data_IF_986444740529
#
_entry.id   IF_986444740529
#
_cell.length_a   1.000
_cell.length_b   1.000
_cell.length_c   1.000
_cell.angle_alpha   90.00
_cell.angle_beta   90.00
_cell.angle_gamma   90.00
#
_symmetry.space_group_name_H-M   'P 1'
#
loop_
_entity.id
_entity.type
_entity.pdbx_description
1 polymer ?
#
# COMPACT_ATOMS: atom_id res chain seq x y z
N UNK A 1 -21.01 4.50 14.61
CA UNK A 1 -20.57 3.87 13.58
C UNK A 1 -19.29 3.44 13.13
N UNK A 2 -18.54 5.09 13.47
CA UNK A 2 -16.98 5.03 13.62
C UNK A 2 -16.26 4.20 14.32
N UNK A 3 -15.90 4.08 15.67
CA UNK A 3 -15.72 3.44 16.21
C UNK A 3 -15.44 1.93 15.98
N UNK A 4 -16.56 1.65 15.92
CA UNK A 4 -16.85 -0.38 15.42
C UNK A 4 -16.01 -0.19 14.37
N UNK A 5 -15.81 0.29 13.17
CA UNK A 5 -15.11 0.38 11.97
C UNK A 5 -13.76 0.71 12.02
N UNK A 6 -13.30 1.61 13.05
CA UNK A 6 -11.90 1.59 13.42
C UNK A 6 -11.77 0.00 13.90
N UNK A 7 -12.18 -0.01 14.75
CA UNK A 7 -11.99 -1.36 16.00
C UNK A 7 -11.47 -2.87 15.03
N UNK A 8 -12.36 -2.70 13.67
CA UNK A 8 -12.38 -3.97 12.88
C UNK A 8 -11.46 -3.66 11.49
N UNK A 9 -11.19 -2.29 11.18
CA UNK A 9 -10.56 -2.02 10.16
C UNK A 9 -9.43 -2.65 9.52
N UNK A 10 -8.77 -3.73 10.55
CA UNK A 10 -7.71 -4.51 10.08
C UNK A 10 -8.32 -6.01 9.25
N UNK A 11 -9.36 -6.34 10.12
CA UNK A 11 -10.55 -7.47 10.04
C UNK A 11 -11.04 -7.17 8.00
N UNK A 12 -11.70 -6.29 8.47
CA UNK A 12 -12.47 -5.48 7.03
C UNK A 12 -11.24 -5.55 6.06
N UNK A 13 -10.62 -4.86 5.82
CA UNK A 13 -9.11 -4.61 4.84
C UNK A 13 -8.90 -6.13 4.30
N UNK A 14 -8.46 -7.37 4.89
CA UNK A 14 -8.31 -8.37 5.21
C UNK A 14 -9.08 -9.19 4.71
N UNK A 15 -10.51 -8.96 5.13
CA UNK A 15 -11.76 -9.81 4.54
C UNK A 15 -12.12 -9.38 2.91
N UNK A 16 -11.96 -7.98 2.99
CA UNK A 16 -12.22 -7.60 1.27
C UNK A 16 -11.02 -8.07 0.47
N UNK A 17 -9.26 -7.66 0.84
CA UNK A 17 -8.44 -8.08 0.09
C UNK A 17 -8.70 -9.95 -0.12
N UNK A 18 -8.64 -10.78 0.27
CA UNK A 18 -8.96 -11.69 0.20
C UNK A 18 -9.83 -12.40 -0.20
N UNK A 19 -11.26 -11.89 -0.52
CA UNK A 19 -12.52 -11.95 -1.24
C UNK A 19 -12.34 -11.52 -2.96
N UNK A 20 -11.27 -10.29 -3.29
CA UNK A 20 -10.85 -9.76 -4.10
C UNK A 20 -9.92 -10.95 -4.99
N UNK A 21 -9.27 -11.08 -4.30
CA UNK A 21 -7.74 -12.31 -4.31
C UNK A 21 -8.56 -13.66 -4.81
N UNK A 22 -9.58 -13.87 -3.90
CA UNK A 22 -10.19 -15.40 -4.33
C UNK A 22 -10.90 -15.71 -5.57
N UNK A 23 -11.73 -14.16 -5.78
CA UNK A 23 -12.26 -14.28 -6.83
C UNK A 23 -11.68 -13.78 -8.33
N UNK A 24 -10.56 -12.81 -8.03
CA UNK A 24 -9.72 -12.89 -9.25
C UNK A 24 -9.02 -14.59 -9.59
N UNK A 25 -8.73 -15.06 -8.75
CA UNK A 25 -8.01 -16.51 -8.65
C UNK A 25 -9.08 -17.43 -9.70
N UNK A 26 -10.27 -17.50 -9.13
CA UNK A 26 -11.25 -18.19 -9.58
C UNK A 26 -11.84 -17.65 -11.22
N UNK A 27 -11.80 -16.37 -11.86
CA UNK A 27 -12.33 -15.96 -12.75
C UNK A 27 -10.39 -16.03 -13.80
N UNK A 28 -9.62 -16.35 -12.87
CA UNK A 28 -8.17 -16.52 -13.77
C UNK A 28 -8.06 -18.36 -14.54
N UNK A 29 -9.13 -19.38 -13.54
CA UNK A 29 -8.84 -20.61 -13.65
C UNK A 29 -9.72 -21.08 -14.75
N UNK A 30 -10.87 -20.26 -14.92
CA UNK A 30 -12.02 -20.14 -15.22
C UNK A 30 -11.99 -20.02 -17.28
N UNK A 31 -11.44 -18.52 -16.96
CA UNK A 31 -10.85 -17.75 -18.30
C UNK A 31 -9.53 -17.69 -18.56
N UNK A 32 -9.18 -18.75 -19.09
CA UNK A 32 -8.62 -19.61 -19.46
C UNK A 32 -8.02 -19.01 -20.66
N UNK A 33 -7.13 -17.55 -20.53
CA UNK A 33 -6.63 -16.84 -21.75
C UNK A 33 -5.67 -16.85 -21.71
N UNK A 34 -4.50 -16.78 -20.87
CA UNK A 34 -2.79 -17.53 -22.03
C UNK A 34 -2.62 -18.61 -21.14
N UNK A 35 -1.69 -19.22 -22.03
CA UNK A 35 -1.29 -21.07 -21.76
C UNK A 35 -0.17 -20.10 -20.84
N UNK A 36 -0.02 -20.87 -19.67
CA UNK A 36 1.31 -20.55 -18.28
C UNK A 36 2.20 -22.44 -18.42
N UNK A 37 3.53 -21.80 -18.80
CA UNK A 37 4.58 -22.73 -18.56
C UNK A 37 4.62 -23.31 -17.67
N UNK A 38 4.88 -22.24 -16.56
CA UNK A 38 5.37 -22.80 -14.88
C UNK A 38 3.73 -23.04 -14.50
N UNK A 39 3.92 -24.22 -13.72
CA UNK A 39 3.01 -24.49 -12.91
C UNK A 39 2.63 -23.81 -11.80
N UNK A 40 1.47 -23.36 -11.27
CA UNK A 40 1.08 -22.41 -10.46
C UNK A 40 1.37 -22.53 -8.95
N UNK A 41 1.54 -23.92 -8.69
CA UNK A 41 2.05 -24.94 -7.40
C UNK A 41 3.19 -24.73 -7.15
N UNK A 42 3.87 -23.98 -8.30
CA UNK A 42 5.75 -23.70 -7.86
C UNK A 42 5.56 -22.19 -7.64
N UNK A 43 4.67 -21.42 -7.82
CA UNK A 43 5.06 -19.79 -7.71
C UNK A 43 4.00 -19.60 -6.74
N UNK A 44 2.77 -19.87 -6.78
CA UNK A 44 1.94 -19.38 -5.62
C UNK A 44 2.63 -19.24 -4.43
N UNK A 45 2.83 -20.25 -3.81
CA UNK A 45 3.52 -20.13 -2.53
C UNK A 45 4.63 -19.35 -2.04
N UNK A 46 5.75 -19.38 -2.80
CA UNK A 46 6.37 -18.16 -3.13
C UNK A 46 6.03 -16.61 -2.92
N UNK A 47 5.27 -16.65 -3.93
CA UNK A 47 4.30 -15.30 -3.85
C UNK A 47 3.33 -15.03 -2.92
N UNK A 48 3.27 -15.98 -2.37
CA UNK A 48 1.81 -15.99 -1.39
C UNK A 48 3.15 -15.67 0.03
N UNK A 49 3.99 -16.04 0.57
CA UNK A 49 4.87 -16.61 1.43
C UNK A 49 5.03 -14.91 1.96
N UNK A 50 5.87 -14.19 0.49
CA UNK A 50 6.50 -12.61 0.36
C UNK A 50 4.90 -12.13 0.74
N UNK A 51 4.06 -12.36 0.62
CA UNK A 51 3.20 -11.07 0.87
C UNK A 51 2.76 -10.77 2.57
N UNK A 52 2.78 -12.31 3.19
CA UNK A 52 3.26 -12.54 4.49
C UNK A 52 3.90 -11.61 4.83
N UNK A 53 5.30 -12.35 4.65
CA UNK A 53 6.13 -11.42 5.17
C UNK A 53 6.41 -9.73 4.55
N UNK A 54 6.02 -9.07 4.15
CA UNK A 54 5.71 -7.80 3.61
C UNK A 54 4.44 -7.45 4.78
N UNK A 55 3.94 -8.10 5.16
CA UNK A 55 2.45 -7.97 5.99
C UNK A 55 2.54 -7.76 7.35
N UNK A 56 3.79 -8.76 7.95
CA UNK A 56 4.63 -8.87 9.12
C UNK A 56 5.40 -7.79 9.15
N UNK A 57 6.47 -7.39 8.15
CA UNK A 57 7.28 -6.98 8.32
C UNK A 57 6.69 -4.89 8.87
N UNK A 58 6.04 -4.88 7.78
CA UNK A 58 5.10 -3.57 7.93
C UNK A 58 4.87 -3.41 9.16
N UNK A 59 3.97 -4.75 9.75
CA UNK A 59 3.58 -4.81 11.37
C UNK A 59 4.14 -4.72 12.07
N UNK A 60 5.44 -5.12 12.50
CA UNK A 60 6.63 -5.24 13.17
C UNK A 60 7.17 -3.85 13.32
N UNK A 61 7.50 -3.12 12.38
CA UNK A 61 8.12 -1.24 11.89
C UNK A 61 7.48 -0.50 12.19
N UNK A 62 5.80 -0.88 11.52
CA UNK A 62 5.03 0.62 11.62
C UNK A 62 3.81 0.14 11.98
N UNK A 63 3.56 -0.03 13.62
CA UNK A 63 2.87 -0.61 14.36
C UNK A 63 1.55 0.16 14.60
N UNK A 64 1.95 1.57 14.38
CA UNK A 64 1.28 2.21 14.07
C UNK A 64 0.82 2.97 12.52
N UNK A 65 -0.03 2.19 12.09
CA UNK A 65 0.06 2.27 9.98
C UNK A 65 -0.34 3.97 9.93
N UNK A 66 -0.57 4.13 8.99
CA UNK A 66 -0.92 5.33 8.21
C UNK A 66 -1.85 6.12 8.84
N UNK A 67 -2.94 5.14 9.24
CA UNK A 67 -4.41 5.91 9.83
C UNK A 67 -3.90 6.44 10.87
N UNK A 68 -3.41 5.95 11.91
CA UNK A 68 -2.44 6.31 13.21
C UNK A 68 -1.77 7.19 12.89
N UNK A 69 -0.41 7.31 12.60
CA UNK A 69 -0.30 8.40 11.85
C UNK A 69 -0.88 9.79 11.17
N UNK A 70 -2.01 9.63 10.47
CA UNK A 70 -2.48 11.12 10.41
C UNK A 70 -3.65 11.30 11.19
N UNK A 71 -4.22 10.51 12.33
CA UNK A 71 -4.84 10.58 13.33
C UNK A 71 -3.91 11.96 14.42
N UNK A 72 -2.63 11.18 14.84
CA UNK A 72 -1.57 11.93 15.52
C UNK A 72 -1.22 13.08 14.89
N UNK A 73 -0.77 13.48 13.46
CA UNK A 73 -0.97 14.56 13.11
C UNK A 73 -2.12 15.52 13.32
N UNK A 74 -3.37 15.03 12.98
CA UNK A 74 -3.83 16.15 13.19
C UNK A 74 -4.07 16.45 14.40
N UNK A 75 -4.10 15.60 15.22
CA UNK A 75 -4.63 15.80 17.31
C UNK A 75 -3.61 17.14 17.59
N UNK A 76 -2.11 16.87 16.69
CA UNK A 76 -1.34 17.36 17.25
C UNK A 76 -0.85 18.91 16.28
N UNK A 77 -1.48 18.76 15.36
CA UNK A 77 -1.48 20.25 14.57
C UNK A 77 -0.28 20.10 13.55
N UNK A 78 -0.53 18.97 13.36
CA UNK A 78 1.07 18.43 12.11
C UNK A 78 0.46 18.66 10.75
N UNK A 79 1.44 18.94 9.89
CA UNK A 79 1.05 19.04 8.70
C UNK A 79 0.81 20.35 7.78
N UNK A 80 1.34 20.83 7.05
CA UNK A 80 1.53 22.00 6.28
C UNK A 80 -0.02 22.62 6.18
N UNK A 81 -1.04 21.62 5.97
CA UNK A 81 -2.45 22.03 5.64
C UNK A 81 -3.01 22.80 6.95
N UNK A 82 -2.10 22.61 8.52
CA UNK A 82 -3.26 22.89 9.31
C UNK A 82 -2.06 24.28 9.52
N UNK A 83 -1.36 24.86 8.55
CA UNK A 83 -0.78 26.43 8.17
C UNK A 83 -2.04 27.83 7.66
N UNK A 84 -2.90 26.73 6.56
CA UNK A 84 -3.41 27.39 5.86
C UNK A 84 -5.27 27.28 6.17
N UNK A 85 -5.65 28.37 6.10
CA UNK A 85 -7.39 27.97 6.66
C UNK A 85 -8.00 28.07 5.09
N UNK A 86 -8.26 26.78 5.04
CA UNK A 86 -8.72 26.54 3.72
C UNK A 86 -9.91 25.28 4.30
N UNK A 87 -10.87 24.86 3.42
CA UNK A 87 -12.15 23.80 3.15
C UNK A 87 -11.22 22.35 3.70
N UNK A 88 -11.86 21.79 4.59
CA UNK A 88 -11.38 20.47 5.09
C UNK A 88 -11.30 19.21 3.86
N UNK A 89 -12.70 19.78 3.48
CA UNK A 89 -12.59 19.14 1.92
C UNK A 89 -11.46 19.08 0.75
N UNK A 90 -10.93 20.17 0.96
CA UNK A 90 -10.50 20.91 -0.24
C UNK A 90 -8.36 19.89 0.35
N UNK A 91 -8.23 20.39 1.73
CA UNK A 91 -7.23 19.16 2.12
C UNK A 91 -7.25 17.79 2.06
N UNK A 92 -8.39 17.32 2.53
CA UNK A 92 -8.15 16.14 1.89
C UNK A 92 -7.80 15.61 0.25
N UNK A 93 -8.71 16.28 -0.50
CA UNK A 93 -8.21 16.03 -1.58
C UNK A 93 -6.77 16.24 -2.10
N UNK A 94 -6.68 17.97 -1.78
CA UNK A 94 -5.31 18.03 -1.99
C UNK A 94 -4.29 17.12 -1.03
N UNK A 95 -4.26 15.93 -0.11
CA UNK A 95 -3.29 15.31 1.06
C UNK A 95 -3.67 14.11 -0.03
N UNK A 96 -4.46 13.17 -1.02
CA UNK A 96 -4.70 12.71 -2.13
C UNK A 96 -3.81 12.60 -2.58
N UNK A 97 -4.25 13.63 -3.77
CA UNK A 97 -2.92 14.12 -4.76
C UNK A 97 -1.52 14.09 -4.73
N UNK A 98 -1.22 14.82 -3.07
CA UNK A 98 0.18 14.57 -2.90
C UNK A 98 0.57 13.48 -2.19
N UNK A 99 -0.01 12.86 -1.90
CA UNK A 99 0.28 11.39 -1.82
C UNK A 99 0.66 10.54 -2.76
N UNK A 100 -0.47 10.61 -4.25
CA UNK A 100 -0.53 9.60 -5.08
C UNK A 100 0.54 10.03 -5.94
N UNK A 101 0.87 11.80 -6.30
CA UNK A 101 2.43 12.10 -6.95
C UNK A 101 3.76 11.59 -5.93
N UNK A 102 3.55 11.61 -4.97
CA UNK A 102 4.73 11.18 -3.89
C UNK A 102 5.30 9.22 -4.41
N UNK A 103 4.08 8.78 -4.50
CA UNK A 103 3.95 7.51 -5.08
C UNK A 103 4.31 7.00 -6.68
N UNK A 104 4.18 8.12 -7.04
CA UNK A 104 4.66 7.81 -8.54
C UNK A 104 5.67 8.25 -8.32
N UNK A 105 6.36 9.51 -7.88
CA UNK A 105 7.64 9.66 -7.61
C UNK A 105 8.58 8.74 -7.33
N UNK A 106 8.00 8.21 -6.32
CA UNK A 106 8.71 6.80 -5.60
C UNK A 106 8.69 5.56 -6.43
N UNK A 107 7.95 5.17 -7.48
CA UNK A 107 7.87 4.70 -8.59
C UNK A 107 8.83 4.52 -9.39
N UNK A 108 8.70 5.98 -10.65
CA UNK A 108 9.63 6.12 -10.61
C UNK A 108 11.31 6.46 -10.56
N UNK A 109 11.60 6.50 -9.33
CA UNK A 109 13.34 6.40 -8.69
C UNK A 109 13.10 4.79 -8.48
N UNK A 110 12.66 4.02 -8.16
CA UNK A 110 12.47 2.62 -7.85
C UNK A 110 13.30 1.96 -9.33
N UNK A 111 12.80 3.01 -10.33
CA UNK A 111 13.27 2.64 -11.90
C UNK A 111 14.73 3.21 -12.16
N UNK A 112 14.86 4.28 -11.89
CA UNK A 112 15.79 5.52 -11.92
C UNK A 112 17.50 4.83 -11.44
N UNK A 113 16.76 4.84 -10.23
CA UNK A 113 17.94 4.48 -9.12
C UNK A 113 18.26 2.98 -8.96
N UNK A 114 20.14 2.84 -9.43
CA UNK A 114 20.06 1.25 -9.71
C UNK A 114 20.19 0.70 -8.48
N UNK A 115 20.23 1.05 -7.24
CA UNK A 115 20.27 0.20 -5.79
C UNK A 115 18.51 0.21 -5.93
N UNK A 116 17.23 0.91 -5.73
CA UNK A 116 16.31 0.97 -6.16
C UNK A 116 15.60 -0.24 -6.75
N UNK A 117 16.01 -0.10 -8.10
CA UNK A 117 15.79 -1.35 -9.01
C UNK A 117 16.10 -2.60 -8.59
N UNK A 118 17.01 -2.53 -7.99
CA UNK A 118 17.58 -3.88 -7.24
C UNK A 118 16.27 -4.83 -6.67
N UNK A 119 15.87 -3.47 -5.94
CA UNK A 119 14.83 -4.49 -4.69
C UNK A 119 13.72 -4.24 -5.61
N UNK A 120 13.04 -3.50 -6.59
CA UNK A 120 11.86 -3.48 -7.80
C UNK A 120 12.19 -4.65 -8.68
N UNK A 121 13.32 -4.87 -9.16
CA UNK A 121 13.01 -5.94 -10.15
C UNK A 121 12.33 -7.09 -9.50
N UNK A 122 12.40 -7.35 -8.45
CA UNK A 122 11.47 -8.88 -8.07
C UNK A 122 10.42 -8.64 -8.58
N UNK A 123 10.01 -7.24 -8.45
CA UNK A 123 8.02 -7.12 -8.83
C UNK A 123 8.03 -7.55 -10.45
N UNK A 124 8.70 -6.74 -11.22
CA UNK A 124 8.84 -7.03 -12.69
C UNK A 124 9.97 -8.14 -13.36
N UNK A 125 10.24 -9.04 -12.52
CA UNK A 125 10.85 -10.60 -13.16
C UNK A 125 10.03 -11.74 -12.88
N UNK A 126 8.93 -11.44 -12.72
CA UNK A 126 7.69 -12.90 -12.73
C UNK A 126 7.95 -13.25 -13.93
N UNK A 127 8.05 -14.84 -14.45
CA UNK A 127 8.19 -15.11 -15.86
C UNK A 127 7.09 -15.50 -16.16
N UNK A 128 5.65 -15.61 -15.60
CA UNK A 128 4.41 -15.49 -16.27
C UNK A 128 3.52 -14.64 -15.20
N UNK A 129 2.58 -14.30 -15.81
CA UNK A 129 1.33 -13.62 -15.98
C UNK A 129 0.00 -14.05 -14.98
N UNK A 130 -0.42 -13.91 -13.48
CA UNK A 130 -1.51 -14.51 -13.03
C UNK A 130 -1.48 -13.29 -11.33
N UNK A 131 -2.63 -13.42 -10.88
CA UNK A 131 -3.18 -12.91 -9.95
C UNK A 131 -2.27 -12.68 -8.64
N UNK A 132 -1.33 -13.61 -8.79
CA UNK A 132 -0.30 -13.30 -7.51
C UNK A 132 1.01 -12.57 -8.11
N UNK A 133 1.09 -12.29 -9.26
CA UNK A 133 2.08 -11.59 -10.38
C UNK A 133 2.25 -10.36 -9.77
N UNK A 134 1.17 -9.34 -9.50
CA UNK A 134 1.13 -8.16 -8.98
C UNK A 134 1.16 -7.96 -7.00
N UNK A 135 1.85 -8.59 -6.52
CA UNK A 135 1.85 -9.12 -5.29
C UNK A 135 3.37 -9.18 -4.66
N UNK A 136 4.10 -9.64 -5.65
CA UNK A 136 5.29 -9.82 -5.47
C UNK A 136 6.04 -8.15 -5.33
N UNK A 137 6.53 -8.09 -4.41
CA UNK A 137 7.69 -7.15 -3.51
C UNK A 137 8.74 -7.51 -3.01
N UNK A 138 9.51 -6.40 -2.82
CA UNK A 138 10.63 -6.93 -1.63
C UNK A 138 10.47 -6.55 -0.63
N UNK A 139 10.65 -7.03 0.73
CA UNK A 139 10.28 -6.39 2.02
C UNK A 139 10.50 -4.93 2.41
N UNK A 140 11.72 -4.91 1.87
CA UNK A 140 12.40 -3.73 1.84
C UNK A 140 12.15 -2.63 1.07
N UNK A 141 11.24 -2.67 0.17
CA UNK A 141 10.90 -1.95 -1.30
C UNK A 141 9.35 -1.74 -0.09
N UNK A 142 8.51 -2.37 0.59
CA UNK A 142 7.42 -2.45 1.35
C UNK A 142 7.92 -1.14 2.26
N UNK A 143 8.65 -1.90 3.19
CA UNK A 143 8.68 -0.60 4.62
C UNK A 143 9.65 0.95 4.11
N UNK A 144 10.25 0.74 2.68
CA UNK A 144 10.57 2.14 2.22
C UNK A 144 9.49 2.68 1.65
N UNK A 145 8.43 2.02 0.89
CA UNK A 145 7.03 3.12 0.92
C UNK A 145 6.02 3.20 1.96
N UNK A 146 6.29 2.38 2.75
CA UNK A 146 5.22 2.77 3.71
C UNK A 146 5.74 4.30 4.70
N UNK A 147 7.38 4.07 5.21
CA UNK A 147 7.85 4.92 5.22
C UNK A 147 7.91 6.35 4.68
N UNK A 148 8.07 6.52 3.25
CA UNK A 148 7.57 7.43 2.16
C UNK A 148 6.17 7.68 2.35
N UNK A 149 4.84 7.13 2.61
CA UNK A 149 3.53 7.28 3.06
C UNK A 149 3.64 7.56 4.37
N UNK A 150 3.71 7.32 5.27
CA UNK A 150 4.36 8.20 6.35
C UNK A 150 4.54 9.82 6.57
N UNK A 151 5.80 10.00 6.35
CA UNK A 151 6.16 11.20 6.08
C UNK A 151 5.44 12.20 5.33
N UNK A 152 4.68 11.51 4.03
CA UNK A 152 4.03 12.74 3.41
C UNK A 152 2.86 12.80 4.22
N UNK A 153 2.11 11.93 4.47
CA UNK A 153 1.00 12.12 5.41
C UNK A 153 1.05 12.68 6.60
N UNK A 154 2.16 12.44 7.40
CA UNK A 154 2.21 13.83 8.74
C UNK A 154 3.09 14.95 8.28
N UNK A 155 3.60 15.12 6.82
CA UNK A 155 3.90 16.60 6.62
C UNK A 155 2.66 17.19 5.66
N UNK A 156 1.44 16.49 4.79
CA UNK A 156 0.71 16.98 4.37
C UNK A 156 -0.50 16.76 4.89
N UNK A 157 -0.73 15.85 6.16
CA UNK A 157 -1.82 15.51 6.18
C UNK A 157 -2.94 16.53 6.33
N UNK A 158 -4.27 15.95 6.00
CA UNK A 158 -5.39 16.82 6.05
C UNK A 158 -5.23 17.34 7.26
N UNK A 159 -6.29 18.77 7.35
CA UNK A 159 -6.33 19.49 8.37
C UNK A 159 -7.30 19.06 9.69
N UNK A 160 -6.89 19.65 10.71
CA UNK A 160 -7.59 19.06 12.07
C UNK A 160 -9.39 19.73 11.62
N UNK A 161 -10.68 18.96 11.81
CA UNK A 161 -12.07 19.33 12.13
C UNK A 161 -11.60 20.38 13.31
N UNK A 162 -12.11 21.54 12.75
CA UNK A 162 -12.37 23.06 14.03
C UNK A 162 -14.06 22.54 13.52
N UNK A 163 -14.53 22.67 14.72
CA UNK A 163 -15.85 22.87 14.96
C UNK A 163 -15.82 24.17 15.62
#
# INVERSE_FOLDING_TARGET
MSDTLLAHEPLIRGAIFTFVLLTMALWEIVAKRRPQHIHRRQRWPSNLLIVVLDTLAVRLVFPLAAVGAALVAAERGWGLFNLIAVPVWLTVVASVVVLDLAIYFQHRLFHAVPWLWRLHRMHHADLEFDVTTGLRFHPLEILLSMGIKLAVVTLFGPQRWRS
#
